data_IF_144938928109
#
_entry.id   IF_144938928109
#
_cell.length_a   1.000
_cell.length_b   1.000
_cell.length_c   1.000
_cell.angle_alpha   90.00
_cell.angle_beta   90.00
_cell.angle_gamma   90.00
#
_symmetry.space_group_name_H-M   'P 1'
#
loop_
_entity.id
_entity.type
_entity.pdbx_description
1 polymer ?
#
# COMPACT_ATOMS: atom_id res chain seq x y z
N UNK A 1 -2.91 -9.38 21.26
CA UNK A 1 -2.70 -8.73 19.69
C UNK A 1 -3.99 -7.86 19.16
N UNK A 2 -3.99 -7.34 18.65
CA UNK A 2 -5.24 -6.05 18.35
C UNK A 2 -5.62 -6.59 16.93
N UNK A 3 -7.08 -7.81 17.17
CA UNK A 3 -7.32 -7.38 15.66
C UNK A 3 -8.10 -6.22 14.99
N UNK A 4 -7.43 -5.73 14.16
CA UNK A 4 -8.10 -4.27 13.66
C UNK A 4 -8.93 -4.60 11.97
N UNK A 5 -8.68 -5.87 11.81
CA UNK A 5 -9.73 -5.72 10.62
C UNK A 5 -9.76 -4.44 9.35
N UNK A 6 -8.80 -4.49 9.07
CA UNK A 6 -7.97 -3.41 8.00
C UNK A 6 -9.11 -3.81 6.48
N UNK A 7 -9.28 -2.95 5.89
CA UNK A 7 -9.49 -3.38 3.91
C UNK A 7 -11.10 -3.85 4.53
N UNK A 8 -11.79 -3.95 5.75
CA UNK A 8 -13.05 -4.30 5.97
C UNK A 8 -14.30 -3.97 4.82
N UNK A 9 -14.21 -2.56 4.64
CA UNK A 9 -15.02 -2.24 3.81
C UNK A 9 -14.13 -0.99 2.84
N UNK A 10 -13.84 -0.94 1.53
CA UNK A 10 -13.27 0.14 0.70
C UNK A 10 -13.95 0.84 -0.16
N UNK A 11 -13.56 2.00 -0.04
CA UNK A 11 -14.35 3.00 -1.92
C UNK A 11 -12.97 3.90 -2.10
N UNK A 12 -13.24 3.68 -3.98
CA UNK A 12 -12.48 4.36 -5.00
C UNK A 12 -12.78 5.68 -5.40
N UNK A 13 -12.54 6.64 -5.90
CA UNK A 13 -12.97 7.44 -6.79
C UNK A 13 -12.92 7.02 -8.22
N UNK A 14 -13.48 7.47 -8.77
CA UNK A 14 -13.92 6.93 -10.60
C UNK A 14 -12.61 7.27 -10.81
N UNK A 15 -11.63 8.60 -10.62
CA UNK A 15 -10.26 8.48 -11.23
C UNK A 15 -9.42 7.48 -10.58
N UNK A 16 -9.71 6.87 -9.49
CA UNK A 16 -8.58 6.16 -9.19
C UNK A 16 -7.06 6.63 -8.09
N UNK A 17 -7.62 8.02 -7.81
CA UNK A 17 -6.93 9.33 -7.45
C UNK A 17 -6.99 8.43 -5.56
N UNK A 18 -8.24 8.61 -5.27
CA UNK A 18 -8.40 8.75 -3.63
C UNK A 18 -9.01 7.25 -3.22
N UNK A 19 -8.71 6.83 -2.28
CA UNK A 19 -9.34 5.78 -1.61
C UNK A 19 -9.52 5.83 -0.09
N UNK A 20 -10.62 5.06 0.35
CA UNK A 20 -11.02 5.45 1.66
C UNK A 20 -10.92 3.61 2.23
N UNK A 21 -10.38 3.29 3.12
CA UNK A 21 -10.20 2.32 3.81
C UNK A 21 -10.70 1.93 4.99
N UNK A 22 -11.69 1.24 5.68
CA UNK A 22 -12.44 0.88 6.66
C UNK A 22 -11.29 0.02 7.72
N UNK A 23 -11.04 0.28 8.80
CA UNK A 23 -10.64 -0.52 10.23
C UNK A 23 -11.88 -0.88 11.22
N UNK A 24 -12.46 -1.88 10.98
CA UNK A 24 -13.60 -2.03 11.81
C UNK A 24 -13.26 -1.96 13.78
N UNK A 25 -12.05 -2.89 13.93
CA UNK A 25 -12.07 -2.72 15.26
C UNK A 25 -10.38 -2.08 15.58
N UNK A 26 -10.28 -1.04 15.16
CA UNK A 26 -9.03 -0.47 15.35
C UNK A 26 -9.19 0.25 16.83
N UNK A 27 -8.25 -0.07 17.10
CA UNK A 27 -8.04 0.26 19.00
C UNK A 27 -7.76 1.60 18.97
N UNK A 28 -8.46 2.73 19.24
CA UNK A 28 -7.98 4.06 19.84
C UNK A 28 -8.59 4.09 21.46
N UNK A 29 -6.73 4.55 22.30
CA UNK A 29 -7.24 4.86 23.47
C UNK A 29 -7.87 3.78 24.42
N UNK A 30 -7.75 2.49 24.12
CA UNK A 30 -8.51 1.04 24.54
C UNK A 30 -9.98 1.05 24.48
N UNK A 31 -10.18 2.01 23.59
CA UNK A 31 -11.60 1.50 22.89
C UNK A 31 -11.68 0.61 21.77
N UNK A 32 -12.41 0.26 20.85
CA UNK A 32 -12.42 -0.41 19.37
C UNK A 32 -13.74 0.24 18.93
N UNK A 33 -13.53 1.39 18.63
CA UNK A 33 -14.60 2.45 17.84
C UNK A 33 -14.31 2.26 16.47
N UNK A 34 -13.25 1.76 15.48
CA UNK A 34 -13.11 1.76 14.05
C UNK A 34 -12.92 2.86 13.98
N UNK A 35 -11.85 2.91 12.51
CA UNK A 35 -11.22 3.98 11.92
C UNK A 35 -11.57 4.15 10.65
N UNK A 36 -11.70 4.87 9.41
CA UNK A 36 -11.48 5.54 7.88
C UNK A 36 -9.97 5.83 7.94
N UNK A 37 -9.35 5.51 7.20
CA UNK A 37 -8.21 6.01 6.41
C UNK A 37 -8.49 6.20 4.76
N UNK A 38 -7.87 7.64 5.07
CA UNK A 38 -8.08 8.21 3.37
C UNK A 38 -6.52 8.37 2.89
N UNK A 39 -6.47 7.56 1.30
CA UNK A 39 -5.12 7.70 0.62
C UNK A 39 -5.24 8.43 -0.46
N UNK A 40 -4.62 9.25 -0.48
CA UNK A 40 -4.18 9.79 -1.94
C UNK A 40 -3.29 9.38 -3.21
N UNK A 41 -2.92 9.74 -4.11
CA UNK A 41 -2.24 9.63 -5.02
C UNK A 41 -1.82 10.75 -6.32
N UNK A 42 -1.36 11.57 -6.80
CA UNK A 42 -1.08 12.48 -7.40
C UNK A 42 -1.45 11.60 -9.08
N UNK A 43 -1.28 10.65 -9.14
CA UNK A 43 -1.22 10.11 -10.44
C UNK A 43 -1.64 8.79 -10.59
N UNK A 44 -2.09 8.40 -11.51
CA UNK A 44 -2.65 6.50 -11.52
C UNK A 44 -1.17 5.52 -11.34
N UNK A 45 -0.62 6.13 -12.06
CA UNK A 45 1.13 5.22 -11.91
C UNK A 45 2.14 5.69 -10.53
N UNK A 46 1.58 6.00 -9.84
CA UNK A 46 1.93 6.63 -8.22
C UNK A 46 1.05 5.75 -7.84
N UNK A 47 1.86 5.77 -6.13
CA UNK A 47 1.45 5.19 -4.65
C UNK A 47 0.53 5.80 -4.39
N UNK A 48 -0.07 4.92 -3.45
CA UNK A 48 -1.37 5.95 -2.60
C UNK A 48 -0.46 5.96 -1.06
N UNK A 49 -0.49 7.07 -0.96
CA UNK A 49 -0.30 7.69 0.17
C UNK A 49 -1.34 7.76 1.37
N UNK A 50 -1.28 7.84 2.63
CA UNK A 50 -2.04 8.01 3.71
C UNK A 50 -2.05 9.25 3.87
N UNK A 51 -3.10 10.25 3.74
CA UNK A 51 -3.02 11.41 4.16
C UNK A 51 -3.70 12.27 5.17
N UNK A 52 -4.86 10.88 5.89
CA UNK A 52 -6.32 11.38 6.55
C UNK A 52 -6.65 10.29 7.21
N UNK A 53 -7.15 10.34 8.53
CA UNK A 53 -8.07 9.52 9.18
C UNK A 53 -9.10 9.90 10.42
N UNK A 54 -10.30 9.07 10.30
CA UNK A 54 -11.43 9.43 10.77
C UNK A 54 -11.59 8.70 11.47
N UNK A 55 -11.94 8.76 13.19
CA UNK A 55 -12.10 7.57 14.12
C UNK A 55 -13.39 7.95 14.56
N UNK A 56 -13.83 6.50 14.60
CA UNK A 56 -15.16 6.47 15.52
C UNK A 56 -14.84 6.73 17.01
N UNK A 57 -15.66 6.87 17.64
CA UNK A 57 -16.11 6.87 19.26
C UNK A 57 -16.71 5.78 19.73
N UNK A 58 -15.97 5.53 20.94
CA UNK A 58 -16.47 4.49 21.82
C UNK A 58 -16.08 2.99 21.18
N UNK A 59 -17.43 2.46 20.81
CA UNK A 59 -17.76 0.97 20.01
C UNK A 59 -18.26 1.22 19.00
N UNK A 60 -18.41 2.23 18.23
CA UNK A 60 -19.18 2.92 16.87
C UNK A 60 -18.54 2.04 15.81
N UNK A 61 -17.43 1.13 16.17
CA UNK A 61 -18.04 0.23 14.47
C UNK A 61 -17.46 1.11 13.28
N UNK A 62 -16.73 2.06 13.20
CA UNK A 62 -16.86 2.74 12.06
C UNK A 62 -16.59 1.98 10.93
N UNK A 63 -17.61 2.45 9.98
CA UNK A 63 -17.15 1.67 8.56
C UNK A 63 -16.96 0.42 8.87
N UNK A 64 -17.91 -0.11 9.57
CA UNK A 64 -18.14 -1.81 9.37
C UNK A 64 -19.24 -2.03 8.13
N UNK A 65 -20.41 -1.33 7.64
CA UNK A 65 -21.16 -1.55 6.54
C UNK A 65 -21.12 -0.96 5.09
N UNK A 66 -19.77 0.09 5.41
CA UNK A 66 -19.79 0.66 4.11
C UNK A 66 -19.07 2.36 4.35
N UNK A 67 -18.28 2.44 3.53
CA UNK A 67 -17.70 3.82 3.21
C UNK A 67 -17.59 4.08 1.41
N UNK A 68 -17.84 4.93 1.43
CA UNK A 68 -18.23 5.82 -0.02
C UNK A 68 -17.77 7.08 0.20
N UNK A 69 -16.93 7.27 -1.26
CA UNK A 69 -16.02 8.79 -1.55
C UNK A 69 -16.84 8.98 -2.78
N UNK A 70 -16.66 10.90 -3.04
CA UNK A 70 -17.05 10.85 -4.45
C UNK A 70 -16.38 11.70 -5.21
N UNK A 71 -16.42 11.36 -6.63
CA UNK A 71 -15.17 12.16 -7.57
C UNK A 71 -14.55 13.11 -7.57
N UNK A 72 -15.14 13.72 -6.86
CA UNK A 72 -14.91 15.79 -6.57
C UNK A 72 -13.58 15.52 -5.56
N UNK A 73 -13.34 14.15 -4.51
CA UNK A 73 -12.45 14.08 -3.68
C UNK A 73 -12.50 14.97 -2.47
N UNK A 74 -13.87 15.50 -2.46
CA UNK A 74 -14.07 16.76 -1.49
C UNK A 74 -14.64 16.04 -0.18
N UNK A 75 -15.69 14.86 -0.37
CA UNK A 75 -16.76 14.28 0.18
C UNK A 75 -16.59 12.67 1.10
N UNK A 76 -16.19 12.44 1.79
CA UNK A 76 -16.17 11.13 1.94
C UNK A 76 -17.45 10.48 2.68
N UNK A 77 -18.60 9.63 2.53
CA UNK A 77 -19.40 9.17 3.82
C UNK A 77 -18.91 7.45 4.04
N UNK A 78 -19.14 7.87 5.57
CA UNK A 78 -19.07 6.36 6.09
C UNK A 78 -19.82 6.08 7.10
N UNK A 79 -20.04 5.21 6.83
CA UNK A 79 -21.49 4.35 7.79
C UNK A 79 -20.91 4.45 9.32
N UNK A 80 -21.50 4.82 10.38
CA UNK A 80 -21.30 4.61 11.62
C UNK A 80 -22.43 3.65 12.47
N UNK A 81 -22.02 2.33 12.56
CA UNK A 81 -23.78 1.66 12.91
C UNK A 81 -23.52 1.92 14.37
N UNK A 82 -22.68 2.53 15.11
CA UNK A 82 -22.83 2.28 16.56
C UNK A 82 -23.58 1.05 17.39
N UNK A 83 -22.78 0.88 18.44
CA UNK A 83 -23.16 -0.13 19.68
C UNK A 83 -24.01 1.06 20.32
N UNK A 84 -24.94 0.40 20.93
CA UNK A 84 -25.88 1.45 22.13
C UNK A 84 -25.18 1.75 22.61
N UNK A 85 -24.21 1.19 23.52
CA UNK A 85 -23.43 0.77 24.78
C UNK A 85 -22.29 1.81 25.04
N UNK A 86 -21.73 2.54 23.98
CA UNK A 86 -20.19 3.82 24.10
C UNK A 86 -20.67 5.10 23.85
N UNK A 87 -20.94 5.70 24.90
CA UNK A 87 -20.47 7.14 25.67
C UNK A 87 -20.65 8.07 24.57
N UNK A 88 -20.79 7.64 23.20
CA UNK A 88 -21.04 9.06 22.26
C UNK A 88 -22.38 8.58 21.53
N UNK A 89 -22.97 8.85 22.03
CA UNK A 89 -24.54 8.96 21.82
C UNK A 89 -25.37 9.70 20.34
N UNK A 90 -24.49 10.71 20.14
CA UNK A 90 -24.83 11.65 19.23
C UNK A 90 -24.78 11.24 17.40
N UNK A 91 -23.77 10.07 17.07
CA UNK A 91 -23.93 9.72 16.01
C UNK A 91 -23.59 8.64 15.82
N UNK A 92 -24.13 8.03 16.46
CA UNK A 92 -25.04 6.42 16.55
C UNK A 92 -26.01 5.86 15.52
N UNK A 93 -25.72 4.91 14.90
CA UNK A 93 -26.50 4.48 13.28
C UNK A 93 -26.54 5.83 12.17
N UNK A 94 -25.72 6.13 11.83
CA UNK A 94 -25.88 7.46 10.87
C UNK A 94 -24.65 7.49 10.17
N UNK A 95 -25.01 8.16 8.82
CA UNK A 95 -23.90 8.16 7.88
C UNK A 95 -22.99 9.87 8.14
N UNK A 96 -21.50 9.65 8.67
CA UNK A 96 -21.02 10.87 8.34
C UNK A 96 -20.46 11.52 7.53
N UNK A 97 -20.71 12.02 6.99
CA UNK A 97 -19.63 13.50 5.94
C UNK A 97 -18.69 13.73 6.36
N UNK A 98 -17.20 13.54 6.03
CA UNK A 98 -16.19 14.42 5.88
C UNK A 98 -15.84 15.19 4.95
N UNK A 99 -15.40 16.06 4.46
CA UNK A 99 -15.16 17.14 3.88
C UNK A 99 -13.50 17.20 3.97
N UNK A 100 -12.91 16.56 3.08
CA UNK A 100 -11.20 17.16 2.52
C UNK A 100 -11.17 18.71 2.71
N UNK A 101 -10.38 19.26 3.12
CA UNK A 101 -10.15 20.53 3.36
C UNK A 101 -8.91 20.69 3.02
N UNK A 102 -8.23 21.44 1.83
CA UNK A 102 -7.38 21.65 1.29
C UNK A 102 -6.52 22.75 2.59
N UNK A 103 -5.42 22.51 3.31
CA UNK A 103 -4.58 23.11 4.35
C UNK A 103 -4.33 24.42 3.70
N UNK A 104 -4.19 24.82 2.62
CA UNK A 104 -3.62 26.26 1.59
C UNK A 104 -4.52 26.66 0.44
N UNK A 105 -4.73 27.65 0.33
CA UNK A 105 -5.15 28.32 -0.99
C UNK A 105 -3.93 28.25 -1.86
N UNK A 106 -4.16 27.11 -3.16
CA UNK A 106 -3.22 27.37 -3.76
C UNK A 106 -3.09 28.58 -4.35
N UNK A 107 -1.86 29.77 -4.83
CA UNK A 107 -2.29 31.08 -5.17
C UNK A 107 -2.46 29.97 -6.83
N UNK A 108 -3.44 30.90 -7.52
CA UNK A 108 -4.37 30.10 -8.55
C UNK A 108 -3.02 31.04 -9.63
N UNK A 109 -2.34 30.25 -10.72
CA UNK A 109 -1.38 30.89 -11.56
C UNK A 109 -1.86 30.57 -12.56
N UNK A 110 -2.69 31.95 -13.04
CA UNK A 110 -3.33 31.80 -14.87
C UNK A 110 -2.27 30.81 -15.72
N UNK A 111 -2.62 29.80 -16.49
CA UNK A 111 -1.70 29.20 -17.56
C UNK A 111 -2.04 30.14 -18.95
N UNK A 112 -1.41 30.98 -18.97
CA UNK A 112 -0.85 31.70 -20.75
C UNK A 112 -0.28 30.92 -21.36
N UNK A 113 -0.38 29.93 -22.25
CA UNK A 113 -0.35 30.37 -23.91
C UNK A 113 -0.41 28.85 -24.69
N UNK A 114 -1.17 28.71 -25.14
CA UNK A 114 -1.15 28.17 -26.27
C UNK A 114 -0.30 27.74 -27.46
N UNK A 115 0.30 26.62 -27.43
CA UNK A 115 1.24 26.25 -28.88
C UNK A 115 0.73 25.02 -29.26
N UNK A 116 0.92 25.05 -30.81
CA UNK A 116 0.20 24.23 -31.95
C UNK A 116 0.67 22.43 -31.61
N UNK A 117 -0.38 21.64 -32.65
CA UNK A 117 -0.05 20.15 -32.04
C UNK A 117 1.06 19.76 -32.70
N UNK A 118 2.68 19.51 -32.25
CA UNK A 118 4.02 18.66 -33.27
C UNK A 118 3.59 17.22 -32.81
N UNK A 119 3.73 16.39 -34.10
CA UNK A 119 3.72 15.14 -34.24
C UNK A 119 4.45 14.30 -32.87
N UNK A 120 3.96 13.81 -32.28
CA UNK A 120 4.32 13.26 -31.39
C UNK A 120 5.62 12.19 -31.80
N UNK A 121 6.65 11.40 -31.22
CA UNK A 121 7.12 10.36 -31.92
C UNK A 121 6.83 9.06 -31.09
N UNK A 122 6.74 7.71 -31.34
CA UNK A 122 5.95 6.91 -30.56
C UNK A 122 6.33 7.03 -28.91
N UNK A 123 5.25 7.53 -27.96
CA UNK A 123 5.57 7.50 -27.03
C UNK A 123 6.25 6.28 -25.80
N UNK A 124 7.53 6.53 -25.80
CA UNK A 124 8.43 5.09 -25.16
C UNK A 124 7.22 5.47 -23.54
N UNK A 125 6.52 4.63 -22.85
CA UNK A 125 6.04 3.97 -22.03
C UNK A 125 6.99 4.69 -20.56
N UNK A 126 6.33 5.81 -20.23
CA UNK A 126 7.16 6.14 -18.71
C UNK A 126 7.69 4.90 -17.86
N UNK A 127 8.88 5.19 -17.89
CA UNK A 127 9.32 3.98 -16.93
C UNK A 127 9.09 4.10 -15.56
N UNK A 128 8.29 3.43 -14.96
CA UNK A 128 7.80 3.68 -13.80
C UNK A 128 9.22 3.26 -12.71
N UNK A 129 8.89 3.98 -10.88
CA UNK A 129 10.03 3.30 -10.16
C UNK A 129 9.74 2.07 -9.70
N UNK A 130 11.03 1.32 -9.27
CA UNK A 130 10.93 -0.35 -8.99
C UNK A 130 10.02 -0.05 -7.70
N UNK A 131 9.05 -1.12 -7.74
CA UNK A 131 8.69 -1.70 -6.48
C UNK A 131 8.69 -2.47 -5.53
N UNK A 132 9.31 -2.06 -4.33
CA UNK A 132 9.38 -2.79 -3.17
C UNK A 132 8.48 -3.87 -3.18
N UNK A 133 8.59 -5.33 -2.43
CA UNK A 133 9.79 -6.03 -2.62
C UNK A 133 10.06 -6.45 -4.14
N UNK A 134 8.90 -6.65 -4.80
CA UNK A 134 8.87 -7.33 -6.30
C UNK A 134 9.51 -7.04 -7.42
N UNK A 135 9.71 -6.14 -7.37
CA UNK A 135 11.00 -5.75 -8.53
C UNK A 135 12.20 -5.34 -7.94
N UNK A 136 12.29 -5.94 -7.12
CA UNK A 136 13.83 -6.46 -6.52
C UNK A 136 14.51 -7.65 -5.86
N UNK A 137 15.68 -8.14 -6.29
CA UNK A 137 15.42 -9.34 -5.95
C UNK A 137 17.17 -9.67 -5.66
N UNK A 138 17.50 -10.36 -4.76
CA UNK A 138 18.68 -11.08 -4.34
C UNK A 138 19.75 -12.32 -4.83
N UNK A 139 20.86 -11.77 -5.73
CA UNK A 139 21.04 -13.14 -6.60
C UNK A 139 22.56 -13.43 -5.58
N UNK A 140 22.68 -14.59 -5.20
CA UNK A 140 24.11 -15.17 -5.27
C UNK A 140 25.01 -16.19 -5.65
N UNK A 141 24.55 -16.15 -6.98
CA UNK A 141 25.11 -16.93 -8.09
C UNK A 141 25.38 -16.00 -9.13
N UNK A 142 26.30 -14.60 -9.22
CA UNK A 142 26.31 -14.01 -10.47
C UNK A 142 25.49 -12.90 -10.50
N UNK A 143 25.76 -11.84 -11.83
CA UNK A 143 24.84 -10.69 -12.15
C UNK A 143 23.55 -11.36 -13.06
N UNK A 144 22.57 -11.56 -12.69
CA UNK A 144 21.34 -11.90 -13.22
C UNK A 144 20.80 -10.69 -14.11
N UNK A 145 20.66 -9.38 -13.99
CA UNK A 145 20.50 -8.54 -15.09
C UNK A 145 21.29 -7.59 -15.31
N UNK A 146 21.37 -6.47 -16.11
CA UNK A 146 21.95 -5.41 -16.38
C UNK A 146 22.07 -4.23 -14.96
N UNK A 147 20.62 -4.44 -14.80
CA UNK A 147 20.04 -3.52 -13.29
C UNK A 147 20.23 -4.07 -11.83
N UNK A 148 21.59 -4.03 -11.63
CA UNK A 148 22.34 -4.71 -10.40
C UNK A 148 23.51 -4.27 -10.28
N UNK A 149 23.76 -3.91 -8.80
CA UNK A 149 24.70 -3.48 -7.81
C UNK A 149 25.22 -4.63 -7.43
N UNK A 150 26.91 -4.73 -7.20
CA UNK A 150 27.53 -5.99 -6.75
C UNK A 150 27.84 -5.57 -5.30
N UNK A 151 27.44 -6.52 -4.55
CA UNK A 151 27.78 -6.56 -2.55
C UNK A 151 28.75 -7.35 -2.62
N UNK A 152 29.67 -6.55 -2.16
CA UNK A 152 31.42 -7.23 -2.31
C UNK A 152 31.84 -6.83 -0.86
N UNK A 153 32.55 -7.48 -0.15
CA UNK A 153 33.68 -7.47 1.10
C UNK A 153 34.82 -7.94 0.52
N UNK A 154 35.30 -7.19 -0.16
CA UNK A 154 37.01 -7.32 -0.12
C UNK A 154 38.19 -8.47 0.94
N UNK A 155 37.55 -7.95 1.80
CA UNK A 155 38.30 -8.17 3.22
C UNK A 155 37.98 -9.79 3.56
N UNK A 156 36.92 -10.22 2.95
CA UNK A 156 36.28 -11.77 3.11
C UNK A 156 37.55 -12.47 2.65
N UNK A 157 38.45 -13.61 3.37
CA UNK A 157 39.02 -14.40 2.78
C UNK A 157 39.11 -15.47 1.37
N UNK A 158 37.72 -15.80 2.05
CA UNK A 158 36.98 -17.04 0.95
C UNK A 158 36.46 -16.34 -0.42
N UNK A 159 36.42 -15.08 -0.56
CA UNK A 159 36.06 -14.41 -1.78
C UNK A 159 34.16 -14.60 -2.14
N UNK A 160 33.78 -15.25 -1.43
CA UNK A 160 32.28 -15.80 -1.35
C UNK A 160 31.40 -14.91 -1.81
N UNK A 161 31.85 -13.54 -1.91
CA UNK A 161 30.91 -12.37 -2.18
C UNK A 161 31.53 -11.73 -3.33
N UNK A 162 32.01 -12.09 -4.02
CA UNK A 162 32.41 -11.67 -5.66
C UNK A 162 31.23 -11.47 -6.84
N UNK A 163 30.58 -12.74 -6.34
CA UNK A 163 29.11 -13.22 -7.14
C UNK A 163 28.00 -12.68 -6.91
N UNK A 164 28.25 -11.89 -5.47
CA UNK A 164 26.68 -11.50 -5.10
C UNK A 164 26.06 -10.11 -5.74
N UNK A 165 24.79 -10.23 -5.97
CA UNK A 165 24.19 -8.79 -6.42
C UNK A 165 22.80 -8.38 -5.77
N UNK A 166 22.37 -7.51 -5.56
CA UNK A 166 21.47 -6.44 -5.46
C UNK A 166 20.57 -6.12 -6.64
N UNK A 167 19.92 -6.80 -7.28
CA UNK A 167 18.85 -5.88 -8.72
C UNK A 167 17.87 -5.70 -8.36
N UNK A 168 17.50 -4.72 -9.43
CA UNK A 168 15.91 -4.44 -10.08
C UNK A 168 15.77 -4.64 -10.85
N UNK A 169 13.98 -4.54 -11.37
CA UNK A 169 13.70 -5.41 -12.38
C UNK A 169 13.97 -4.91 -13.61
N UNK A 170 14.23 -5.10 -15.08
CA UNK A 170 14.30 -4.49 -16.01
C UNK A 170 12.96 -3.56 -16.35
N UNK A 171 13.45 -2.46 -16.92
CA UNK A 171 12.28 -1.83 -17.48
C UNK A 171 11.56 -0.71 -16.17
N UNK A 172 12.39 -0.81 -15.19
CA UNK A 172 12.27 0.63 -14.27
C UNK A 172 13.25 1.66 -13.91
N UNK A 173 12.77 2.36 -13.16
CA UNK A 173 14.23 3.57 -13.13
C UNK A 173 14.83 2.72 -12.47
N UNK A 174 15.77 3.28 -12.53
CA UNK A 174 17.78 3.05 -11.44
C UNK A 174 17.32 4.05 -10.58
N UNK A 175 17.15 3.36 -9.11
CA UNK A 175 16.35 3.66 -8.06
C UNK A 175 17.73 4.73 -7.30
N UNK A 176 19.13 4.56 -8.23
CA UNK A 176 19.85 5.75 -7.64
C UNK A 176 20.89 5.02 -6.78
N UNK A 177 20.66 3.28 -5.94
CA UNK A 177 21.68 2.47 -4.90
C UNK A 177 22.93 2.29 -5.31
N UNK A 178 23.71 2.43 -4.36
CA UNK A 178 25.00 2.29 -4.55
C UNK A 178 25.43 1.41 -2.93
N UNK A 179 26.87 0.58 -3.07
CA UNK A 179 27.20 -0.25 -2.22
C UNK A 179 28.69 0.44 -1.55
N UNK A 180 29.14 0.32 -0.75
CA UNK A 180 30.06 0.32 -0.01
C UNK A 180 30.75 -0.29 0.75
N UNK A 181 31.62 -0.75 0.71
CA UNK A 181 32.82 -1.66 1.73
C UNK A 181 33.54 -1.26 2.60
N UNK A 182 33.14 0.32 3.16
CA UNK A 182 34.36 0.93 4.09
C UNK A 182 33.61 1.60 5.06
N UNK A 183 32.77 2.85 4.82
CA UNK A 183 31.69 3.99 5.08
C UNK A 183 30.48 3.59 4.63
N UNK A 184 29.45 4.93 5.21
CA UNK A 184 28.55 6.00 4.84
C UNK A 184 29.03 6.12 3.36
N UNK A 185 28.46 6.31 2.05
CA UNK A 185 28.65 7.56 1.46
C UNK A 185 27.67 9.08 1.27
N UNK A 186 28.69 9.91 1.54
CA UNK A 186 28.21 11.31 1.78
C UNK A 186 27.37 11.64 0.53
N UNK A 187 26.04 12.17 1.64
CA UNK A 187 24.52 12.63 1.20
C UNK A 187 23.71 11.76 0.56
N UNK A 188 23.87 10.48 0.77
CA UNK A 188 23.36 9.47 0.91
C UNK A 188 23.18 9.00 2.12
N UNK A 189 21.53 8.20 1.95
CA UNK A 189 21.10 7.60 3.05
C UNK A 189 21.51 6.54 3.13
N UNK A 190 22.43 5.83 4.14
CA UNK A 190 22.83 4.35 4.18
C UNK A 190 22.76 3.17 5.28
N UNK A 191 21.97 2.56 4.78
CA UNK A 191 21.56 1.59 5.83
C UNK A 191 22.91 0.55 6.18
N UNK A 192 23.22 0.13 7.24
CA UNK A 192 24.84 -0.32 7.61
C UNK A 192 24.19 -1.89 7.44
N UNK A 193 24.27 -3.23 7.00
CA UNK A 193 24.67 -4.37 6.35
C UNK A 193 25.48 -4.82 7.14
N UNK A 194 25.32 -5.76 8.35
CA UNK A 194 26.19 -6.27 9.34
C UNK A 194 25.91 -7.60 9.48
N UNK A 195 26.59 -8.30 9.94
CA UNK A 195 26.51 -10.14 10.61
C UNK A 195 27.39 -10.21 11.67
N UNK A 196 26.56 -10.20 13.18
CA UNK A 196 27.33 -10.28 14.18
C UNK A 196 28.22 -11.08 14.86
N UNK A 197 28.09 -12.39 13.86
CA UNK A 197 28.31 -13.59 13.91
C UNK A 197 29.94 -13.72 12.79
N UNK A 198 29.80 -12.74 12.06
CA UNK A 198 30.68 -13.20 10.67
C UNK A 198 31.76 -12.32 11.45
N UNK A 199 33.11 -12.57 11.66
CA UNK A 199 33.88 -12.49 11.96
C UNK A 199 34.88 -11.31 10.76
N UNK A 200 34.53 -11.05 9.67
CA UNK A 200 34.83 -10.55 8.48
C UNK A 200 34.75 -9.76 7.96
N UNK A 201 34.59 -8.30 9.19
CA UNK A 201 34.72 -6.49 8.72
C UNK A 201 33.23 -6.31 8.13
N UNK A 202 32.11 -7.39 8.45
CA UNK A 202 30.73 -6.58 7.46
C UNK A 202 30.45 -5.41 8.76
N UNK A 203 31.21 -4.79 9.88
CA UNK A 203 31.15 -3.84 10.30
C UNK A 203 31.02 -2.00 9.86
N UNK A 204 31.33 -2.13 8.10
CA UNK A 204 31.81 -0.96 7.70
C UNK A 204 30.91 -1.11 6.64
N UNK A 205 30.23 -1.90 6.44
CA UNK A 205 29.33 -1.92 4.85
C UNK A 205 27.88 -1.27 5.17
N UNK A 206 27.82 -0.88 4.07
CA UNK A 206 26.49 0.07 3.67
C UNK A 206 25.79 0.07 2.79
N UNK A 207 24.42 -0.38 2.30
CA UNK A 207 23.01 -0.13 1.52
C UNK A 207 22.75 1.18 1.42
N UNK A 208 23.31 2.20 0.21
CA UNK A 208 22.73 3.62 0.09
C UNK A 208 22.30 4.07 -1.01
N UNK A 209 20.71 4.74 -0.01
CA UNK A 209 19.77 5.07 -1.39
C UNK A 209 19.97 6.87 -1.39
N UNK A 210 19.51 7.87 -2.67
CA UNK A 210 19.69 9.02 -2.81
C UNK A 210 18.60 9.30 -1.66
N UNK A 211 19.12 10.76 -0.85
CA UNK A 211 18.26 10.98 -0.13
C UNK A 211 16.90 11.20 -0.33
N UNK A 212 16.52 11.77 -1.75
CA UNK A 212 15.49 12.16 -2.39
C UNK A 212 14.53 10.74 -2.37
N UNK A 213 14.94 9.60 -2.29
CA UNK A 213 14.64 8.51 -2.91
C UNK A 213 13.32 8.20 -1.83
N UNK A 214 12.16 7.76 -1.91
CA UNK A 214 11.00 7.35 -1.13
C UNK A 214 11.12 6.00 -0.61
N UNK A 215 11.86 5.32 -0.61
CA UNK A 215 12.30 3.97 -0.02
C UNK A 215 13.41 4.52 1.08
N UNK A 216 13.08 3.54 2.18
CA UNK A 216 14.03 3.37 3.51
C UNK A 216 14.12 1.68 3.50
N UNK A 217 15.46 1.77 3.58
CA UNK A 217 15.73 0.25 3.69
C UNK A 217 16.48 0.49 5.43
N UNK A 218 15.81 -0.93 5.80
CA UNK A 218 15.88 -1.53 6.98
C UNK A 218 16.55 -2.81 7.42
N UNK A 219 17.97 -3.14 7.83
CA UNK A 219 18.81 -4.76 8.03
C UNK A 219 18.27 -4.97 8.92
N UNK A 220 18.66 -6.37 8.53
CA UNK A 220 18.24 -7.23 9.69
C UNK A 220 19.21 -8.67 9.85
N UNK A 221 20.06 -8.71 10.68
CA UNK A 221 20.56 -9.40 10.54
C UNK A 221 20.44 -11.07 11.95
N UNK A 222 19.02 -10.84 11.73
CA UNK A 222 18.43 -12.21 12.38
C UNK A 222 16.81 -12.29 11.57
N UNK A 223 15.92 -13.03 11.82
CA UNK A 223 14.60 -13.41 11.58
C UNK A 223 13.95 -12.59 12.18
N UNK A 224 13.31 -11.25 11.35
CA UNK A 224 12.74 -9.94 12.30
C UNK A 224 11.07 -10.36 12.50
N UNK A 225 10.16 -9.91 13.37
CA UNK A 225 9.10 -10.44 13.88
C UNK A 225 8.32 -9.03 13.55
N UNK A 226 8.01 -8.46 12.13
CA UNK A 226 7.35 -6.99 12.26
C UNK A 226 6.80 -7.32 10.81
N UNK A 227 6.26 -5.97 10.39
CA UNK A 227 5.03 -5.59 9.36
C UNK A 227 5.62 -5.07 8.25
N UNK A 228 7.22 -5.42 8.16
CA UNK A 228 7.91 -4.80 7.03
C UNK A 228 8.24 -6.21 6.19
N UNK A 229 7.37 -5.47 4.66
CA UNK A 229 8.29 -6.87 3.61
C UNK A 229 9.76 -7.34 3.14
N UNK A 230 10.50 -8.08 3.29
CA UNK A 230 11.71 -8.39 3.39
C UNK A 230 12.05 -9.28 1.96
N UNK A 231 13.26 -9.02 1.80
CA UNK A 231 13.91 -9.52 0.87
C UNK A 231 15.44 -10.54 1.57
N UNK A 232 15.31 -12.13 1.65
CA UNK A 232 16.30 -12.39 2.34
C UNK A 232 17.79 -12.31 1.32
N UNK A 233 18.75 -12.12 2.23
CA UNK A 233 20.08 -12.15 1.31
C UNK A 233 20.68 -13.11 2.13
N UNK A 234 20.66 -14.28 1.45
CA UNK A 234 21.34 -15.42 1.82
C UNK A 234 22.66 -15.64 0.64
N UNK A 235 23.59 -16.04 1.45
CA UNK A 235 25.31 -16.35 1.32
C UNK A 235 25.20 -17.93 1.44
N UNK A 236 25.04 -18.89 0.65
CA UNK A 236 25.05 -20.04 0.68
C UNK A 236 26.72 -20.42 0.86
N UNK A 237 27.66 -19.94 -0.03
CA UNK A 237 29.19 -20.37 -0.29
C UNK A 237 29.69 -19.80 1.40
N UNK A 238 29.56 -18.54 2.01
CA UNK A 238 29.58 -18.33 3.08
C UNK A 238 29.50 -18.95 4.54
N UNK A 239 30.31 -20.03 4.84
CA UNK A 239 30.01 -20.96 6.32
C UNK A 239 29.60 -20.58 7.59
N UNK A 240 29.21 -19.00 7.18
CA UNK A 240 28.41 -17.80 8.43
C UNK A 240 27.46 -17.68 8.17
N UNK A 241 26.42 -16.97 9.16
CA UNK A 241 25.24 -16.81 9.85
C UNK A 241 24.26 -16.34 8.19
N UNK A 242 24.74 -16.04 7.42
CA UNK A 242 24.02 -15.26 5.91
C UNK A 242 22.79 -16.22 6.01
N UNK A 243 22.42 -16.77 6.21
CA UNK A 243 21.01 -17.50 6.74
C UNK A 243 19.56 -16.83 6.70
N UNK A 244 19.84 -15.82 7.79
CA UNK A 244 19.15 -15.51 8.41
C UNK A 244 18.85 -13.63 8.40
N UNK A 245 19.47 -13.52 7.34
CA UNK A 245 19.65 -11.54 7.06
C UNK A 245 18.34 -11.28 5.94
N UNK A 246 18.13 -10.14 6.29
CA UNK A 246 17.04 -9.55 5.66
C UNK A 246 16.98 -8.07 5.46
N UNK A 247 17.18 -7.60 4.77
CA UNK A 247 17.27 -6.69 3.74
C UNK A 247 15.28 -5.96 3.66
N UNK A 248 14.89 -5.24 4.37
CA UNK A 248 13.14 -4.70 4.23
C UNK A 248 13.46 -3.16 3.88
N UNK A 249 12.13 -2.75 3.69
CA UNK A 249 12.12 -1.65 3.30
C UNK A 249 10.35 -1.62 3.53
N UNK A 250 10.35 -0.17 3.76
CA UNK A 250 8.97 0.47 3.41
C UNK A 250 9.44 1.89 2.62
N UNK A 251 8.09 2.69 2.11
CA UNK A 251 8.16 4.08 1.26
C UNK A 251 7.73 5.00 2.77
N UNK A 252 8.68 5.27 2.75
CA UNK A 252 8.69 6.69 3.00
C UNK A 252 8.36 7.97 2.20
N UNK A 253 6.64 8.34 1.88
CA UNK A 253 6.40 9.37 1.52
C UNK A 253 6.47 10.93 2.64
N UNK A 254 7.54 11.68 1.86
CA UNK A 254 7.81 12.90 3.01
C UNK A 254 6.16 13.21 3.38
N UNK A 255 6.17 13.12 4.90
CA UNK A 255 5.22 13.14 5.40
C UNK A 255 4.86 15.06 5.23
N UNK A 256 4.23 15.33 4.24
CA UNK A 256 4.16 16.99 3.66
C UNK A 256 3.17 17.28 4.80
N UNK A 257 3.91 18.18 5.66
CA UNK A 257 3.25 19.08 6.80
C UNK A 257 1.81 19.39 6.44
N UNK A 258 0.83 18.60 5.67
CA UNK A 258 -0.30 19.27 5.33
C UNK A 258 -1.49 17.59 5.38
N UNK A 259 -0.94 17.58 6.83
CA UNK A 259 -2.06 16.61 7.08
C UNK A 259 -3.20 16.80 6.43
N UNK A 260 -4.04 16.62 6.31
CA UNK A 260 -5.85 17.09 6.26
C UNK A 260 -6.17 16.12 7.56
N UNK A 261 -6.49 16.99 8.34
CA UNK A 261 -7.67 16.28 8.95
C UNK A 261 -9.07 16.90 8.27
N UNK A 262 -9.65 14.91 8.84
CA UNK A 262 -10.99 15.14 8.42
C UNK A 262 -11.75 15.50 9.32
N UNK A 263 -12.13 16.88 9.03
CA UNK A 263 -13.78 17.70 9.68
C UNK A 263 -14.85 16.49 9.40
N UNK A 264 -15.08 16.23 10.32
CA UNK A 264 -17.01 16.05 10.49
C UNK A 264 -17.09 17.14 10.44
N UNK A 265 -18.80 17.24 9.69
CA UNK A 265 -19.33 18.66 8.75
C UNK A 265 -20.93 18.19 9.95
N UNK A 266 -20.89 19.33 11.32
CA UNK A 266 -21.87 19.05 11.84
C UNK A 266 -23.32 19.68 11.08
N UNK A 267 -23.63 18.47 10.12
CA UNK A 267 -24.86 19.31 9.20
C UNK A 267 -26.12 18.76 10.10
N UNK A 268 -27.35 19.96 9.74
CA UNK A 268 -28.42 20.07 10.34
C UNK A 268 -29.04 18.52 9.54
N UNK A 269 -29.46 18.04 11.03
CA UNK A 269 -29.91 16.26 10.96
C UNK A 269 -31.16 15.90 10.17
N UNK A 270 -31.83 17.14 9.38
CA UNK A 270 -32.66 17.10 8.59
C UNK A 270 -32.60 16.12 7.05
N UNK A 271 -31.44 16.60 6.72
CA UNK A 271 -31.23 15.80 5.13
C UNK A 271 -30.62 14.23 5.38
N UNK A 272 -31.73 13.56 5.75
CA UNK A 272 -31.86 12.18 5.62
C UNK A 272 -31.51 11.77 4.07
N UNK A 273 -30.81 11.47 3.44
CA UNK A 273 -31.10 10.95 2.10
C UNK A 273 -31.17 9.09 2.36
N UNK A 274 -32.46 8.91 2.04
CA UNK A 274 -32.64 7.38 1.78
C UNK A 274 -31.71 6.42 1.39
N UNK A 275 -30.72 6.15 1.22
CA UNK A 275 -30.23 4.76 0.46
C UNK A 275 -31.00 3.33 0.50
N UNK A 276 -31.55 3.54 -0.76
CA UNK A 276 -32.55 1.92 -1.07
C UNK A 276 -31.68 0.79 -1.91
N UNK A 277 -31.01 0.15 -1.00
CA UNK A 277 -30.03 -1.12 -1.68
C UNK A 277 -31.48 -2.19 -2.76
N UNK A 278 -31.13 -1.76 -3.95
CA UNK A 278 -32.07 -2.24 -5.23
C UNK A 278 -31.04 -3.58 -5.81
N UNK A 279 -30.93 -4.81 -4.90
CA UNK A 279 -30.32 -5.79 -5.92
C UNK A 279 -31.42 -6.57 -6.98
N UNK A 280 -31.53 -5.95 -7.90
CA UNK A 280 -32.20 -6.43 -9.07
C UNK A 280 -31.58 -6.41 -10.55
N UNK A 281 -31.88 -7.87 -10.92
CA UNK A 281 -31.25 -8.39 -12.17
C UNK A 281 -31.64 -7.27 -13.55
N UNK A 282 -30.64 -6.70 -14.05
CA UNK A 282 -30.70 -6.64 -15.50
C UNK A 282 -29.47 -6.66 -16.17
N UNK A 283 -28.92 -7.26 -17.33
CA UNK A 283 -28.14 -7.27 -18.38
C UNK A 283 -27.45 -6.07 -18.98
N UNK A 284 -26.35 -5.87 -19.19
CA UNK A 284 -25.47 -4.88 -19.92
C UNK A 284 -23.87 -5.23 -20.02
N UNK A 285 -23.60 -5.14 -21.26
CA UNK A 285 -21.80 -5.28 -21.86
C UNK A 285 -21.05 -4.01 -20.85
N UNK A 286 -20.53 -4.78 -19.99
CA UNK A 286 -19.78 -4.21 -18.39
C UNK A 286 -18.24 -5.02 -17.86
N UNK A 287 -17.32 -4.50 -17.54
CA UNK A 287 -16.48 -4.74 -16.65
C UNK A 287 -17.32 -5.53 -15.62
N UNK A 288 -17.30 -6.66 -14.97
CA UNK A 288 -17.39 -7.23 -13.55
C UNK A 288 -16.49 -8.06 -12.59
N UNK A 289 -16.77 -6.92 -11.57
CA UNK A 289 -15.42 -8.31 -10.48
C UNK A 289 -16.20 -8.49 -9.49
N UNK A 290 -16.27 -10.12 -9.42
CA UNK A 290 -16.84 -10.83 -8.73
C UNK A 290 -16.17 -11.34 -7.41
N UNK A 291 -16.23 -10.94 -5.87
CA UNK A 291 -15.44 -11.52 -4.92
C UNK A 291 -16.14 -12.48 -3.79
N UNK A 292 -15.50 -13.80 -3.60
CA UNK A 292 -16.36 -15.16 -3.02
C UNK A 292 -15.09 -15.07 -2.18
N UNK A 293 -15.23 -14.46 -0.79
CA UNK A 293 -14.85 -14.87 -0.14
C UNK A 293 -14.74 -16.66 0.55
N UNK A 294 -16.33 -17.25 0.79
CA UNK A 294 -16.31 -18.27 1.10
C UNK A 294 -16.34 -19.92 0.08
N UNK A 295 -15.24 -19.69 -1.25
CA UNK A 295 -14.99 -21.21 -2.05
C UNK A 295 -14.55 -22.03 -1.11
N UNK A 296 -14.98 -23.01 -1.23
CA UNK A 296 -14.52 -23.87 -0.32
C UNK A 296 -13.49 -25.13 -1.02
N UNK A 297 -12.65 -24.36 -2.12
CA UNK A 297 -11.81 -25.43 -3.20
C UNK A 297 -10.64 -24.95 -2.87
N UNK A 298 -10.08 -23.97 -1.84
CA UNK A 298 -8.65 -23.50 -1.82
C UNK A 298 -8.84 -23.45 -0.38
N UNK A 299 -7.89 -23.98 0.26
CA UNK A 299 -7.44 -23.77 1.99
C UNK A 299 -8.00 -22.90 2.55
N UNK A 300 -9.32 -23.54 3.57
CA UNK A 300 -10.45 -23.23 4.20
C UNK A 300 -10.24 -21.53 4.10
N UNK A 301 -11.07 -20.52 3.88
CA UNK A 301 -11.24 -19.10 3.54
C UNK A 301 -10.72 -18.06 3.42
N UNK A 302 -9.80 -18.56 2.16
CA UNK A 302 -8.57 -17.92 1.47
C UNK A 302 -9.41 -16.70 0.88
N UNK A 303 -10.68 -17.26 -0.26
CA UNK A 303 -11.46 -16.46 -0.91
C UNK A 303 -10.72 -16.40 -2.53
N UNK A 304 -11.54 -16.07 -3.19
CA UNK A 304 -10.90 -15.41 -4.53
C UNK A 304 -11.86 -13.99 -4.94
N UNK A 305 -10.64 -13.22 -6.15
CA UNK A 305 -11.27 -12.13 -6.95
C UNK A 305 -11.14 -12.90 -8.26
N UNK A 306 -12.59 -12.84 -9.77
CA UNK A 306 -12.45 -12.90 -10.80
C UNK A 306 -13.14 -11.16 -11.70
N UNK A 307 -12.14 -11.21 -12.54
CA UNK A 307 -12.46 -10.12 -13.43
C UNK A 307 -12.91 -10.78 -14.52
N UNK A 308 -13.93 -10.17 -14.81
CA UNK A 308 -14.67 -10.51 -16.29
C UNK A 308 -14.73 -9.44 -17.25
N UNK A 309 -14.13 -9.50 -18.29
CA UNK A 309 -14.62 -8.75 -19.67
C UNK A 309 -15.35 -8.72 -20.99
N UNK A 310 -16.88 -8.13 -21.11
CA UNK A 310 -17.23 -8.52 -21.81
C UNK A 310 -18.25 -10.05 -21.76
N UNK A 311 -18.17 -10.66 -20.10
CA UNK A 311 -18.81 -11.62 -20.18
C UNK A 311 -17.68 -13.12 -20.35
N UNK A 312 -16.51 -12.97 -20.46
CA UNK A 312 -15.19 -13.65 -20.29
C UNK A 312 -14.46 -13.34 -19.54
N UNK A 313 -13.78 -14.65 -18.76
CA UNK A 313 -13.02 -14.69 -17.62
C UNK A 313 -11.44 -13.90 -18.14
N UNK A 314 -11.31 -12.73 -17.60
CA UNK A 314 -9.97 -12.10 -17.47
C UNK A 314 -8.96 -12.74 -16.91
N UNK A 315 -9.43 -12.46 -15.37
CA UNK A 315 -8.12 -13.08 -14.38
C UNK A 315 -8.84 -13.25 -13.08
N UNK A 316 -7.92 -13.99 -12.49
CA UNK A 316 -8.22 -14.91 -11.45
C UNK A 316 -7.70 -14.25 -10.10
N UNK A 317 -7.73 -13.68 -9.11
CA UNK A 317 -6.50 -13.53 -7.78
C UNK A 317 -7.03 -14.71 -6.56
N UNK A 318 -6.23 -15.02 -6.08
CA UNK A 318 -6.15 -16.23 -5.04
C UNK A 318 -5.85 -15.06 -3.66
N UNK A 319 -6.49 -15.51 -2.48
CA UNK A 319 -5.76 -15.03 -1.26
C UNK A 319 -4.98 -15.89 -1.00
N UNK A 320 -4.71 -15.97 0.66
CA UNK A 320 -3.81 -16.61 1.37
C UNK A 320 -4.80 -17.22 2.51
N UNK A 321 -4.87 -18.88 2.94
CA UNK A 321 -6.06 -19.17 3.39
C UNK A 321 -6.39 -18.28 5.02
N UNK A 322 -7.86 -18.52 5.05
CA UNK A 322 -8.19 -17.09 6.32
C UNK A 322 -8.29 -16.22 5.75
N UNK A 323 -7.90 -15.34 5.20
CA UNK A 323 -7.21 -14.21 4.89
C UNK A 323 -8.65 -13.30 4.50
N UNK A 324 -9.87 -14.16 3.60
CA UNK A 324 -10.90 -13.43 3.45
C UNK A 324 -10.82 -12.54 2.05
N UNK A 325 -10.28 -13.02 1.51
CA UNK A 325 -9.46 -12.23 0.47
C UNK A 325 -10.79 -12.06 -0.61
N UNK A 326 -10.61 -10.39 -1.51
CA UNK A 326 -12.07 -10.20 -2.27
C UNK A 326 -13.43 -10.16 -1.30
N UNK A 327 -13.22 -10.15 -0.35
CA UNK A 327 -14.25 -9.52 0.88
C UNK A 327 -14.79 -8.08 0.15
N UNK A 328 -14.31 -7.73 -0.14
CA UNK A 328 -14.82 -5.50 -0.97
C UNK A 328 -13.51 -5.78 -1.82
N UNK A 329 -14.19 -5.30 -2.58
CA UNK A 329 -13.30 -5.11 -4.37
C UNK A 329 -13.74 -3.45 -4.92
N UNK A 330 -12.76 -2.37 -5.62
CA UNK A 330 -13.44 -1.42 -6.22
C UNK A 330 -12.40 -1.21 -7.06
N UNK A 331 -13.14 -0.98 -8.48
CA UNK A 331 -12.45 -0.83 -9.74
C UNK A 331 -12.43 0.62 -10.03
N UNK A 332 -11.53 1.31 -10.81
CA UNK A 332 -11.59 2.62 -11.25
C UNK A 332 -12.36 3.00 -12.91
N UNK A 333 -13.09 3.78 -12.89
CA UNK A 333 -13.69 3.87 -14.22
C UNK A 333 -13.33 3.54 -15.08
N UNK A 334 -11.57 3.74 -15.28
CA UNK A 334 -10.83 3.46 -16.64
C UNK A 334 -10.50 2.06 -16.74
N UNK A 335 -10.69 1.49 -15.54
CA UNK A 335 -10.47 0.11 -15.37
C UNK A 335 -9.09 -0.29 -15.02
N UNK A 336 -8.35 0.90 -14.89
CA UNK A 336 -6.69 0.57 -14.94
C UNK A 336 -6.26 0.21 -13.04
N UNK A 337 -7.08 0.15 -12.29
CA UNK A 337 -6.97 0.45 -10.62
C UNK A 337 -7.88 -0.24 -10.24
N UNK A 338 -7.25 -1.84 -9.10
CA UNK A 338 -8.16 -2.93 -8.58
C UNK A 338 -7.65 -3.08 -7.44
N UNK A 339 -8.65 -2.29 -6.48
CA UNK A 339 -8.19 -2.96 -5.03
C UNK A 339 -9.42 -4.16 -4.61
N UNK A 340 -8.55 -5.28 -4.06
CA UNK A 340 -9.04 -6.36 -3.39
C UNK A 340 -8.41 -6.33 -1.58
N UNK A 341 -9.64 -6.42 -1.09
CA UNK A 341 -9.65 -6.39 0.51
C UNK A 341 -9.19 -7.79 0.90
N UNK A 342 -7.95 -7.95 2.26
CA UNK A 342 -8.00 -9.27 2.98
C UNK A 342 -7.95 -9.02 4.19
N UNK A 343 -9.38 -8.48 4.73
CA UNK A 343 -9.48 -8.11 6.22
C UNK A 343 -8.91 -8.99 7.28
N UNK A 344 -8.62 -10.18 7.12
CA UNK A 344 -8.51 -11.14 7.86
C UNK A 344 -6.92 -11.74 7.92
N UNK A 345 -6.22 -10.79 6.83
CA UNK A 345 -4.99 -10.73 6.73
C UNK A 345 -3.70 -10.98 8.00
N UNK A 346 -3.04 -11.43 7.68
CA UNK A 346 -1.84 -11.41 9.06
C UNK A 346 -2.46 -11.31 10.72
N UNK A 347 -2.81 -12.31 11.13
CA UNK A 347 -3.79 -12.77 12.20
C UNK A 347 -4.95 -11.38 12.45
N UNK A 348 -5.92 -11.11 11.42
CA UNK A 348 -6.78 -9.97 11.13
C UNK A 348 -6.15 -8.62 11.36
N UNK A 349 -5.19 -8.31 11.28
CA UNK A 349 -4.63 -6.54 10.96
C UNK A 349 -5.16 -6.42 9.52
N UNK A 350 -5.54 -7.43 8.58
CA UNK A 350 -6.25 -7.03 7.71
C UNK A 350 -5.13 -6.12 6.58
N UNK A 351 -5.56 -6.30 5.04
CA UNK A 351 -4.89 -5.56 4.18
C UNK A 351 -5.73 -5.40 2.88
N UNK A 352 -5.27 -4.54 1.87
CA UNK A 352 -5.87 -3.70 0.78
C UNK A 352 -4.71 -4.16 -0.13
N UNK A 353 -4.78 -4.82 -1.04
CA UNK A 353 -3.82 -4.73 -2.69
C UNK A 353 -4.43 -4.34 -3.18
N UNK A 354 -3.67 -3.58 -4.14
CA UNK A 354 -3.92 -2.18 -5.10
C UNK A 354 -3.30 -3.40 -6.37
N UNK A 355 -4.11 -3.63 -6.99
CA UNK A 355 -3.49 -4.27 -8.70
C UNK A 355 -3.59 -2.99 -9.41
N UNK A 356 -2.79 -2.94 -10.49
CA UNK A 356 -2.64 -1.83 -11.89
C UNK A 356 -2.02 -2.85 -12.39
N UNK A 357 -2.87 -2.10 -14.14
CA UNK A 357 -2.44 -2.69 -15.59
C UNK A 357 -2.15 -1.05 -16.03
N UNK A 358 -1.35 -1.30 -17.07
CA UNK A 358 -1.00 0.13 -18.17
C UNK A 358 -1.59 0.24 -18.69
N UNK A 359 -2.61 -0.95 -19.60
CA UNK A 359 -3.92 -0.29 -20.21
C UNK A 359 -4.63 -1.62 -20.27
N UNK A 360 -6.23 -1.47 -20.54
CA UNK A 360 -7.09 -2.65 -20.58
C UNK A 360 -7.05 -4.05 -21.08
N UNK A 361 -5.90 -4.03 -22.10
CA UNK A 361 -5.48 -5.38 -22.33
C UNK A 361 -4.37 -6.15 -21.13
N UNK A 362 -3.80 -5.41 -20.68
CA UNK A 362 -2.63 -6.02 -19.82
C UNK A 362 -3.32 -6.77 -19.05
N UNK A 363 -2.66 -7.67 -18.03
CA UNK A 363 -2.96 -8.12 -16.63
C UNK A 363 -2.34 -7.44 -15.40
N UNK A 364 -3.67 -7.11 -14.37
CA UNK A 364 -2.79 -6.48 -13.43
C UNK A 364 -1.65 -7.01 -13.11
N UNK A 365 -0.92 -5.82 -12.21
CA UNK A 365 -0.31 -6.51 -11.60
C UNK A 365 -0.49 -6.32 -9.96
N UNK A 366 0.16 -6.70 -8.82
CA UNK A 366 0.33 -6.03 -7.57
C UNK A 366 1.07 -4.84 -8.06
N UNK A 367 0.59 -3.52 -7.28
CA UNK A 367 1.31 -2.41 -7.50
C UNK A 367 1.78 -1.99 -6.07
N UNK A 368 1.18 -2.55 -4.98
CA UNK A 368 1.22 -1.83 -3.46
C UNK A 368 -0.14 -2.59 -2.36
N UNK A 369 0.65 -3.00 -1.27
CA UNK A 369 -0.65 -3.17 -0.09
C UNK A 369 -0.38 -1.88 0.65
N UNK A 370 -1.79 -1.55 1.40
CA UNK A 370 -2.11 -0.78 2.06
C UNK A 370 -2.34 -1.48 3.20
N UNK A 371 -1.77 -1.15 4.42
CA UNK A 371 -1.65 -1.60 5.59
C UNK A 371 -2.39 -0.89 6.52
N UNK A 372 -2.33 -1.05 8.38
CA UNK A 372 -2.06 0.05 9.03
C UNK A 372 -0.84 -0.15 9.31
N UNK A 373 0.15 0.57 9.21
CA UNK A 373 1.50 0.60 9.78
C UNK A 373 1.53 1.21 10.54
N UNK A 374 2.38 0.14 11.96
CA UNK A 374 2.28 0.38 13.29
C UNK A 374 2.43 2.03 13.90
N UNK A 375 3.15 2.78 13.26
CA UNK A 375 3.82 4.14 13.84
C UNK A 375 3.20 4.82 14.61
N UNK A 376 1.70 4.55 15.16
CA UNK A 376 0.92 5.51 15.77
C UNK A 376 0.82 4.56 17.39
N UNK A 377 1.98 4.29 18.23
CA UNK A 377 1.97 4.05 19.35
C UNK A 377 2.60 5.20 20.60
N UNK A 378 2.73 6.69 19.32
CA UNK A 378 3.47 7.45 20.38
C UNK A 378 2.39 9.24 19.70
N UNK A 379 1.57 9.28 18.75
CA UNK A 379 1.27 10.02 18.45
C UNK A 379 -0.06 10.88 19.22
N UNK A 380 -0.17 10.93 20.71
CA UNK A 380 -0.89 12.12 21.25
C UNK A 380 -0.62 13.51 20.57
N UNK A 381 -1.98 13.89 20.34
CA UNK A 381 -2.38 15.14 20.23
C UNK A 381 -3.92 14.89 20.30
N UNK A 382 -4.09 15.69 21.23
CA UNK A 382 -5.94 16.27 21.50
C UNK A 382 -6.15 15.64 22.65
#
# INVERSE_FOLDING_TARGET
EQHNYFGRTIAMTPNGLAVAVAALAYNVDGTSPGSVFLYLRENRNDFFARVGRGDGCGNEFMGIEGVAIEASDDVLLVHAKGGANGGCIINANRIRTYRVTPTTPIPTQVPTSSLAPTMIPPETTPIHDAVWPYDYYWSHQGKPSDNCIQITEPSNPDHSWDDNYFCWKMGTKNPGMKWSNKNPISNMRCTKIYEDSDPDSWDDNYLCLPKSSTLHFYWSPYYLYGDLECIQWVEPADPDTWNDNYLCAKYHYPTSELWQTLVEQEGDSTAVIPAKDTWGQDVVNEWEVNGNPEDDEVAEYAGKVEVYESGELFQTFFGTGGDFFGRCVALSADTLTLLVSSHHANRTRGKVVVYHRSTTVDQFTIKQFLTKTEEEQHNYFG
#
